data_IF_810919044512
#
_entry.id   IF_810919044512
#
_cell.length_a   1.000
_cell.length_b   1.000
_cell.length_c   1.000
_cell.angle_alpha   90.00
_cell.angle_beta   90.00
_cell.angle_gamma   90.00
#
_symmetry.space_group_name_H-M   'P 1'
#
loop_
_entity.id
_entity.type
_entity.pdbx_description
1 polymer ?
#
# COMPACT_ATOMS: atom_id res chain seq x y z
N UNK A 1 0.33 -18.51 -1.61
CA UNK A 1 0.92 -17.76 -0.58
C UNK A 1 1.59 -18.18 0.37
N UNK A 2 2.78 -17.83 0.68
CA UNK A 2 3.32 -18.48 1.38
C UNK A 2 3.41 -18.00 2.89
N UNK A 3 1.96 -18.18 3.72
CA UNK A 3 2.15 -18.48 4.84
C UNK A 3 3.25 -18.36 6.02
N UNK A 4 3.92 -18.91 5.55
CA UNK A 4 5.23 -19.02 6.56
C UNK A 4 6.16 -18.30 6.65
N UNK A 5 5.94 -17.13 5.24
CA UNK A 5 7.13 -15.99 5.57
C UNK A 5 6.59 -14.77 5.95
N UNK A 6 5.27 -14.34 5.83
CA UNK A 6 4.18 -14.03 6.87
C UNK A 6 4.52 -14.19 8.30
N UNK A 7 4.69 -15.16 8.59
CA UNK A 7 4.98 -15.50 10.23
C UNK A 7 5.97 -15.88 10.49
N UNK A 8 7.30 -15.68 9.81
CA UNK A 8 8.62 -15.51 10.29
C UNK A 8 8.93 -14.14 10.48
N UNK A 9 8.04 -12.88 9.56
CA UNK A 9 8.60 -11.57 9.89
C UNK A 9 7.56 -10.68 10.50
N UNK A 10 8.36 -10.22 11.70
CA UNK A 10 7.21 -9.36 12.62
C UNK A 10 6.30 -8.37 12.47
N UNK A 11 6.83 -7.50 11.39
CA UNK A 11 6.07 -6.57 10.41
C UNK A 11 5.33 -7.18 9.66
N UNK A 12 5.69 -8.53 8.75
CA UNK A 12 4.37 -8.65 8.21
C UNK A 12 3.40 -9.33 8.93
N UNK A 13 3.72 -9.84 9.59
CA UNK A 13 2.58 -10.79 10.39
C UNK A 13 1.60 -10.03 11.57
N UNK A 14 2.05 -8.68 12.15
CA UNK A 14 1.92 -7.64 12.63
C UNK A 14 0.93 -7.02 11.64
N UNK A 15 0.75 -6.72 10.71
CA UNK A 15 0.26 -6.23 9.42
C UNK A 15 -1.27 -6.68 9.53
N UNK A 16 -0.94 -8.83 9.36
CA UNK A 16 -1.81 -9.53 8.83
C UNK A 16 -2.76 -9.85 10.49
N UNK A 17 -1.95 -9.91 11.85
CA UNK A 17 -2.79 -9.70 12.70
C UNK A 17 -3.55 -8.89 13.43
N UNK A 18 -3.34 -7.53 12.71
CA UNK A 18 -4.04 -6.26 12.94
C UNK A 18 -5.47 -6.35 11.56
N UNK A 19 -5.54 -7.10 11.16
CA UNK A 19 -6.58 -7.48 10.44
C UNK A 19 -6.19 -6.88 8.62
N UNK A 20 -5.03 -6.59 8.26
CA UNK A 20 -4.95 -5.98 6.97
C UNK A 20 -4.94 -7.67 6.10
N UNK A 21 -5.35 -6.82 4.96
CA UNK A 21 -5.61 -8.25 3.78
C UNK A 21 -3.95 -7.93 2.99
N UNK A 22 -2.77 -9.08 3.35
CA UNK A 22 -1.84 -9.12 2.55
C UNK A 22 -1.80 -10.13 2.23
N UNK A 23 -0.80 -9.82 0.80
CA UNK A 23 -0.35 -11.27 0.28
C UNK A 23 0.78 -10.82 -0.26
N UNK A 24 2.08 -11.41 -0.06
CA UNK A 24 3.31 -11.71 -0.60
C UNK A 24 3.39 -12.71 -2.68
N UNK A 25 3.81 -11.93 -3.09
CA UNK A 25 3.53 -12.22 -4.72
C UNK A 25 4.57 -11.75 -5.56
N UNK A 26 5.55 -12.42 -6.44
CA UNK A 26 6.57 -12.08 -7.06
C UNK A 26 7.32 -10.96 -7.13
N UNK A 27 7.78 -10.64 -5.29
CA UNK A 27 8.99 -10.05 -4.54
C UNK A 27 8.00 -8.82 -4.64
N UNK A 28 6.70 -8.89 -4.44
CA UNK A 28 6.15 -7.59 -4.02
C UNK A 28 4.69 -7.88 -2.90
N UNK A 29 4.74 -7.04 -1.71
CA UNK A 29 4.18 -6.90 -0.68
C UNK A 29 2.87 -6.33 -1.22
N UNK A 30 1.44 -6.65 -1.08
CA UNK A 30 0.13 -6.39 -1.89
C UNK A 30 -1.19 -6.72 -0.49
N UNK A 31 -1.44 -5.25 -0.41
CA UNK A 31 -2.14 -5.17 0.95
C UNK A 31 -3.89 -4.65 0.13
N UNK A 32 -4.47 -5.68 0.22
CA UNK A 32 -5.97 -5.65 -0.45
C UNK A 32 -7.47 -4.85 0.05
N UNK A 33 -8.09 -4.02 -0.35
CA UNK A 33 -9.01 -3.88 0.62
C UNK A 33 -9.17 -2.61 1.52
N UNK A 34 -8.22 -1.96 0.70
CA UNK A 34 -7.84 -0.51 1.88
C UNK A 34 -8.88 0.46 1.28
N UNK A 35 -9.57 1.10 2.13
CA UNK A 35 -11.11 1.95 1.74
C UNK A 35 -10.31 3.25 1.70
N UNK A 36 -10.95 4.10 0.27
CA UNK A 36 -10.39 5.09 0.14
C UNK A 36 -11.77 5.99 -0.65
N UNK A 37 -11.88 7.45 -0.89
CA UNK A 37 -12.37 8.19 -1.18
C UNK A 37 -12.30 8.35 -2.95
N UNK A 38 -13.80 8.32 -3.51
CA UNK A 38 -13.12 8.76 -5.14
C UNK A 38 -13.58 10.34 -5.49
N UNK A 39 -13.80 10.76 -6.82
CA UNK A 39 -13.93 12.01 -6.99
C UNK A 39 -15.62 11.85 -6.90
N UNK A 40 -16.37 10.84 -6.75
CA UNK A 40 -18.01 11.09 -6.47
C UNK A 40 -18.18 11.24 -4.86
N UNK A 41 -17.35 11.29 -3.92
CA UNK A 41 -17.26 11.02 -2.60
C UNK A 41 -18.06 9.50 -2.18
N UNK A 42 -17.68 8.52 -3.06
CA UNK A 42 -18.11 7.23 -2.54
C UNK A 42 -16.92 6.22 -1.92
N UNK A 43 -16.88 5.92 -0.95
CA UNK A 43 -16.20 4.44 0.01
C UNK A 43 -15.78 3.49 -1.08
N UNK A 44 -14.55 3.71 -1.58
CA UNK A 44 -14.02 2.25 -2.50
C UNK A 44 -13.19 1.57 -1.90
N UNK A 45 -12.80 0.14 -2.63
CA UNK A 45 -11.80 -0.24 -2.23
C UNK A 45 -10.42 -0.47 -3.42
N UNK A 46 -9.06 0.08 -2.49
CA UNK A 46 -7.85 -0.55 -3.72
C UNK A 46 -7.01 -0.92 -2.83
N UNK A 47 -5.79 -1.12 -3.98
CA UNK A 47 -4.76 -1.90 -3.53
C UNK A 47 -3.85 -1.30 -3.57
N UNK A 48 -2.84 -1.54 -2.58
CA UNK A 48 -1.55 -0.50 -1.91
C UNK A 48 -0.45 -1.93 -2.38
N UNK A 49 0.59 -1.59 -3.15
CA UNK A 49 1.52 -2.73 -3.89
C UNK A 49 2.74 -2.33 -3.45
N UNK A 50 3.79 -2.19 -2.93
CA UNK A 50 5.08 -2.07 -2.31
C UNK A 50 6.46 -3.65 -3.41
N UNK A 51 7.31 -3.50 -3.20
CA UNK A 51 8.36 -3.80 -3.33
C UNK A 51 8.51 -4.40 -2.22
N UNK A 52 8.70 -5.81 -2.09
CA UNK A 52 9.41 -6.59 -0.83
C UNK A 52 11.22 -6.97 -0.69
N UNK A 53 11.57 -6.42 0.01
CA UNK A 53 13.34 -6.56 0.10
C UNK A 53 13.22 -7.69 1.29
N UNK A 54 13.83 -8.85 0.94
CA UNK A 54 14.50 -10.13 1.46
C UNK A 54 15.55 -10.14 1.47
N UNK A 55 16.12 -10.64 3.01
CA UNK A 55 17.10 -11.48 2.92
C UNK A 55 17.15 -13.10 3.48
N UNK A 56 17.33 -13.42 2.06
CA UNK A 56 16.36 -15.15 2.70
C UNK A 56 15.07 -15.10 2.53
N UNK A 57 14.17 -15.55 3.51
CA UNK A 57 12.93 -15.21 4.21
C UNK A 57 12.75 -14.15 5.26
N UNK A 58 14.01 -13.38 5.59
CA UNK A 58 13.80 -12.34 6.52
C UNK A 58 13.37 -10.99 5.83
N UNK A 59 12.37 -10.08 6.13
CA UNK A 59 12.43 -8.68 5.42
C UNK A 59 13.40 -7.81 6.09
N UNK A 60 14.13 -6.87 5.10
CA UNK A 60 14.83 -6.04 4.84
C UNK A 60 13.60 -4.74 5.33
N UNK A 61 14.39 -3.43 5.57
CA UNK A 61 14.16 -2.21 5.24
C UNK A 61 13.57 -1.97 3.89
N UNK A 62 12.56 -1.41 3.72
CA UNK A 62 12.10 -0.71 2.60
C UNK A 62 12.93 -0.17 1.37
N UNK A 63 13.30 -0.68 0.31
CA UNK A 63 14.49 -0.23 -0.53
C UNK A 63 14.40 1.46 -1.27
N UNK A 64 12.66 1.42 -1.41
CA UNK A 64 12.25 2.38 -1.62
C UNK A 64 11.16 3.16 -0.89
N UNK A 65 10.65 3.86 -0.67
CA UNK A 65 9.43 5.16 -0.29
C UNK A 65 8.06 4.90 -0.86
N UNK A 66 8.39 4.80 -2.33
CA UNK A 66 7.23 4.29 -3.25
C UNK A 66 6.37 3.43 -2.92
N UNK A 67 5.30 3.25 -3.21
CA UNK A 67 4.20 2.46 -3.88
C UNK A 67 3.41 2.48 -5.20
N UNK A 68 2.74 1.53 -5.34
CA UNK A 68 2.01 1.62 -6.23
C UNK A 68 1.08 1.37 -5.99
N UNK A 69 -0.65 2.04 -6.59
CA UNK A 69 -1.99 1.49 -6.09
C UNK A 69 -2.68 1.21 -6.98
N UNK A 70 -3.51 0.23 -7.13
CA UNK A 70 -4.40 -0.31 -7.75
C UNK A 70 -6.51 -0.16 -7.88
N UNK A 71 -6.59 0.73 -8.46
CA UNK A 71 -7.67 1.90 -7.80
C UNK A 71 -8.23 3.04 -8.24
N UNK A 72 -9.40 3.83 -8.54
CA UNK A 72 -9.23 4.87 -8.69
C UNK A 72 -8.45 5.92 -8.25
N UNK A 73 -8.35 7.22 -9.17
CA UNK A 73 -7.57 8.32 -8.17
C UNK A 73 -7.90 8.31 -7.07
N UNK A 74 -7.82 8.72 -5.52
CA UNK A 74 -7.86 8.82 -4.62
C UNK A 74 -8.36 10.27 -4.34
N UNK A 75 -9.12 10.67 -3.49
CA UNK A 75 -9.88 12.00 -3.15
C UNK A 75 -9.58 12.48 -1.39
N UNK A 76 -9.47 13.43 -1.11
CA UNK A 76 -10.11 13.68 0.18
C UNK A 76 -11.90 13.70 0.54
N UNK A 77 -12.07 13.81 1.70
CA UNK A 77 -14.03 13.78 2.05
C UNK A 77 -14.77 14.53 0.57
N UNK A 78 -13.95 15.64 0.67
CA UNK A 78 -14.93 16.59 -0.51
C UNK A 78 -15.00 16.07 -2.07
N UNK A 79 -14.27 15.30 -2.43
CA UNK A 79 -14.26 14.25 -3.36
C UNK A 79 -12.71 15.02 -4.55
N UNK A 80 -11.81 15.92 -3.74
CA UNK A 80 -10.63 16.02 -4.59
C UNK A 80 -9.66 15.09 -4.25
N UNK A 81 -8.84 15.42 -5.27
CA UNK A 81 -8.25 14.25 -5.65
C UNK A 81 -6.68 14.74 -4.20
N UNK A 82 -6.26 13.63 -3.67
CA UNK A 82 -4.95 13.58 -2.95
C UNK A 82 -3.51 14.19 -3.55
N UNK A 83 -3.40 14.52 -4.40
CA UNK A 83 -2.97 15.10 -5.79
C UNK A 83 -0.96 15.23 -4.69
N UNK A 84 -1.09 15.97 -3.44
CA UNK A 84 -0.23 15.69 -2.71
C UNK A 84 0.78 14.50 -2.59
N UNK A 85 0.36 13.11 -2.23
CA UNK A 85 0.96 12.13 -2.56
C UNK A 85 1.13 11.01 -4.02
N UNK A 86 0.80 12.21 -4.88
CA UNK A 86 0.55 11.43 -6.23
C UNK A 86 1.67 11.84 -6.77
N UNK A 87 2.60 10.67 -7.46
CA UNK A 87 3.84 10.94 -8.12
C UNK A 87 3.57 10.70 -9.21
N UNK A 88 3.17 9.86 -9.74
CA UNK A 88 2.28 9.78 -11.47
C UNK A 88 1.11 9.08 -11.74
N UNK A 89 0.24 9.15 -12.54
CA UNK A 89 -0.92 8.11 -13.26
C UNK A 89 -0.61 8.01 -14.54
N UNK A 90 -0.25 6.15 -14.55
CA UNK A 90 -0.44 5.31 -15.81
C UNK A 90 -0.59 4.17 -16.22
N UNK A 91 -0.67 3.53 -16.34
CA UNK A 91 -0.78 2.22 -16.64
C UNK A 91 0.37 1.38 -16.28
N UNK A 92 0.81 0.76 -15.17
CA UNK A 92 2.05 0.04 -14.41
C UNK A 92 1.20 -1.28 -14.76
N UNK A 93 2.20 -2.33 -15.33
CA UNK A 93 2.31 -3.26 -15.55
C UNK A 93 3.62 -4.07 -14.58
N UNK A 94 3.46 -4.09 -13.31
CA UNK A 94 4.27 -4.62 -12.23
C UNK A 94 4.86 -6.25 -13.05
N UNK A 95 4.12 -7.01 -13.81
CA UNK A 95 4.48 -8.33 -14.10
C UNK A 95 3.45 -9.37 -13.57
N UNK A 96 3.64 -10.17 -13.99
CA UNK A 96 3.03 -11.74 -13.60
C UNK A 96 1.85 -11.33 -13.10
N UNK A 97 0.68 -10.73 -13.46
CA UNK A 97 -0.33 -9.95 -14.27
C UNK A 97 -0.84 -9.31 -12.28
N UNK A 98 0.19 -8.58 -12.17
CA UNK A 98 0.38 -7.28 -11.10
C UNK A 98 0.26 -5.63 -11.64
N UNK A 99 -0.54 -5.18 -11.59
CA UNK A 99 -1.32 -3.88 -12.24
C UNK A 99 -1.55 -2.87 -11.40
N UNK A 100 -1.34 -1.99 -11.66
CA UNK A 100 -1.53 -0.61 -10.84
C UNK A 100 -1.68 0.46 -11.83
N UNK A 101 -2.89 1.54 -11.38
CA UNK A 101 -2.91 3.02 -12.24
C UNK A 101 -2.07 4.29 -11.77
N UNK A 102 -1.90 3.75 -10.41
CA UNK A 102 -1.05 4.93 -10.03
C UNK A 102 0.29 4.62 -8.90
N UNK A 103 0.94 5.77 -9.03
CA UNK A 103 2.20 5.56 -8.17
C UNK A 103 2.42 6.76 -6.70
N UNK A 104 2.09 6.25 -5.88
CA UNK A 104 2.52 7.25 -4.56
C UNK A 104 4.15 7.53 -3.74
N UNK A 105 4.36 9.07 -2.92
CA UNK A 105 5.30 9.20 -2.40
C UNK A 105 4.85 9.38 -1.56
N UNK A 106 5.17 9.19 -0.31
CA UNK A 106 5.05 9.80 0.98
C UNK A 106 6.45 9.37 1.77
N UNK A 107 7.33 10.05 2.18
CA UNK A 107 8.71 10.10 2.88
C UNK A 107 8.85 10.51 4.22
N UNK A 108 8.48 9.79 4.85
CA UNK A 108 9.28 10.34 6.47
C UNK A 108 10.19 11.06 6.91
N UNK A 109 10.42 11.66 7.05
CA UNK A 109 11.78 12.53 7.94
C UNK A 109 12.59 11.47 7.93
N UNK A 110 12.92 10.33 9.40
CA UNK A 110 13.02 9.16 9.15
C UNK A 110 13.46 8.09 8.40
N UNK A 111 12.59 7.72 7.13
CA UNK A 111 12.28 6.87 6.67
C UNK A 111 11.34 5.93 7.02
N UNK A 112 10.88 5.06 6.38
CA UNK A 112 10.70 3.96 6.60
C UNK A 112 11.29 2.76 7.46
N UNK A 113 10.88 2.40 8.91
CA UNK A 113 11.39 2.15 9.50
C UNK A 113 11.65 -0.19 9.22
N UNK A 114 10.59 -0.67 8.67
CA UNK A 114 9.29 -1.26 8.10
C UNK A 114 8.97 -1.83 6.91
N UNK A 115 8.46 -2.69 7.12
CA UNK A 115 6.76 -2.89 6.36
C UNK A 115 5.55 -2.47 6.83
N UNK A 116 5.58 -2.49 7.91
CA UNK A 116 4.15 -2.63 8.83
C UNK A 116 4.36 -0.98 8.70
N UNK A 117 5.32 -0.21 9.35
CA UNK A 117 5.31 1.17 9.35
C UNK A 117 4.91 1.89 7.71
N UNK A 118 5.61 0.94 6.91
CA UNK A 118 5.52 1.71 5.02
C UNK A 118 3.95 1.41 5.31
N UNK A 119 3.42 0.21 5.06
CA UNK A 119 1.88 0.14 4.42
C UNK A 119 1.01 0.58 5.32
N UNK A 120 1.15 0.37 6.71
CA UNK A 120 0.30 1.00 7.48
C UNK A 120 0.23 3.05 7.26
N UNK A 121 1.18 3.59 7.08
CA UNK A 121 1.30 5.10 6.71
C UNK A 121 0.45 5.54 5.61
N UNK A 122 0.58 4.30 4.61
CA UNK A 122 -0.11 4.38 3.48
C UNK A 122 -1.88 3.94 3.12
N UNK A 123 -2.01 3.38 4.55
CA UNK A 123 -3.35 3.03 4.92
C UNK A 123 -4.06 3.90 5.35
N UNK A 124 -3.07 4.74 6.11
CA UNK A 124 -3.55 5.71 7.01
C UNK A 124 -3.93 7.16 6.34
N UNK A 125 -3.01 7.11 5.44
CA UNK A 125 -3.72 8.41 4.36
C UNK A 125 -4.51 8.41 3.16
N UNK A 126 -4.95 7.27 3.08
CA UNK A 126 -6.10 6.71 1.92
C UNK A 126 -7.15 6.70 3.16
N UNK A 127 -7.59 5.95 3.56
CA UNK A 127 -8.67 5.44 5.05
C UNK A 127 -9.31 6.41 5.44
N UNK A 128 -7.99 7.17 5.92
CA UNK A 128 -8.38 8.34 6.71
C UNK A 128 -9.84 9.83 5.93
N UNK A 129 -9.55 9.98 5.25
CA UNK A 129 -10.95 10.50 4.40
C UNK A 129 -12.22 9.10 3.74
N UNK A 130 -12.15 8.14 4.13
CA UNK A 130 -13.47 7.45 4.15
C UNK A 130 -13.93 7.14 5.27
N UNK A 131 -13.23 7.18 6.68
CA UNK A 131 -13.74 6.97 7.59
C UNK A 131 -14.70 8.10 8.38
N UNK A 132 -14.49 9.25 7.63
CA UNK A 132 -15.21 10.68 7.88
C UNK A 132 -16.45 10.80 7.11
N UNK A 133 -16.25 10.32 5.83
CA UNK A 133 -17.98 10.51 5.42
C UNK A 133 -18.88 9.66 5.32
#
# INVERSE_FOLDING_TARGET
MSLQLINLNSDLKRLRDEGYFIQVKNGFLIMRDVPYVNSNRHVCRGTIISSLSLAGDRTRIPDTHVVHFDGDMPCNAEGEALNAVVLQSSIFDLGRGITAKHMFSSKPKSGYTDYYHKMTTYASILSGHAEVL
#
